data_IF_150449591778
#
_entry.id   IF_150449591778
#
_cell.length_a   1.000
_cell.length_b   1.000
_cell.length_c   1.000
_cell.angle_alpha   90.00
_cell.angle_beta   90.00
_cell.angle_gamma   90.00
#
_symmetry.space_group_name_H-M   'P 1'
#
loop_
_entity.id
_entity.type
_entity.pdbx_description
1 polymer ?
#
# COMPACT_ATOMS: atom_id res chain seq x y z
N UNK A 1 16.68 -2.32 -13.53
CA UNK A 1 15.40 -3.07 -13.65
C UNK A 1 14.25 -1.97 -14.17
N UNK A 2 13.31 -2.13 -15.40
CA UNK A 2 12.39 -0.69 -15.39
C UNK A 2 11.17 -0.77 -14.77
N UNK A 3 10.79 -0.04 -13.88
CA UNK A 3 10.02 -0.12 -13.30
C UNK A 3 8.40 -0.11 -13.47
N UNK A 4 7.74 -1.66 -12.91
CA UNK A 4 6.62 -2.11 -12.80
C UNK A 4 5.62 -1.08 -13.77
N UNK A 5 4.77 -0.92 -14.94
CA UNK A 5 3.90 -0.09 -15.75
C UNK A 5 2.56 -0.55 -15.01
N UNK A 6 1.66 0.93 -15.01
CA UNK A 6 0.52 0.67 -14.64
C UNK A 6 -0.31 -0.59 -14.57
N UNK A 7 -0.42 -0.68 -16.39
CA UNK A 7 -0.80 -1.79 -17.19
C UNK A 7 -0.74 -3.14 -16.25
N UNK A 8 0.75 -3.73 -15.97
CA UNK A 8 0.91 -4.53 -15.65
C UNK A 8 0.24 -4.24 -13.43
N UNK A 9 0.41 -3.48 -12.70
CA UNK A 9 0.08 -3.47 -11.84
C UNK A 9 -1.43 -3.44 -11.68
N UNK A 10 -2.45 -3.05 -12.55
CA UNK A 10 -3.94 -3.35 -12.70
C UNK A 10 -4.47 -4.78 -12.80
N UNK A 11 -3.31 -5.31 -13.34
CA UNK A 11 -3.59 -6.77 -13.96
C UNK A 11 -3.23 -7.65 -12.37
N UNK A 12 -2.34 -6.96 -11.47
CA UNK A 12 -2.29 -7.67 -9.89
C UNK A 12 -3.30 -7.29 -9.35
N UNK A 13 -3.83 -5.79 -9.36
CA UNK A 13 -4.73 -5.30 -8.32
C UNK A 13 -5.96 -4.39 -8.96
N UNK A 14 -6.94 -4.59 -8.91
CA UNK A 14 -8.13 -4.10 -9.11
C UNK A 14 -8.25 -2.71 -8.30
N UNK A 15 -7.58 -2.42 -7.71
CA UNK A 15 -7.51 -0.91 -7.01
C UNK A 15 -5.93 -0.63 -6.92
N UNK A 16 -5.74 0.37 -7.29
CA UNK A 16 -4.41 1.12 -7.58
C UNK A 16 -4.37 2.32 -7.43
N UNK A 17 -4.03 3.06 -5.94
CA UNK A 17 -3.99 4.76 -5.49
C UNK A 17 -2.70 5.13 -6.41
N UNK A 18 -2.03 6.21 -5.56
CA UNK A 18 -0.94 7.66 -6.40
C UNK A 18 -0.15 6.32 -6.04
N UNK A 19 1.16 7.09 -6.84
CA UNK A 19 2.76 6.92 -6.47
C UNK A 19 2.90 8.16 -5.32
N UNK A 20 3.44 7.34 -4.15
CA UNK A 20 4.08 8.34 -2.89
C UNK A 20 4.86 8.25 -2.05
N UNK A 21 6.10 8.93 -1.94
CA UNK A 21 7.15 7.99 -1.31
C UNK A 21 8.22 7.05 -2.02
N UNK A 22 7.15 6.53 -2.99
CA UNK A 22 7.99 5.60 -3.77
C UNK A 22 7.11 4.04 -3.51
N UNK A 23 5.57 4.54 -3.14
CA UNK A 23 4.78 3.41 -2.34
C UNK A 23 3.50 3.47 -3.19
N UNK A 24 3.14 2.65 -3.45
CA UNK A 24 1.73 2.41 -4.32
C UNK A 24 0.25 1.85 -3.01
N UNK A 25 -0.45 2.77 -2.28
CA UNK A 25 -1.42 2.01 -1.97
C UNK A 25 -2.77 0.82 -2.82
N UNK A 26 -2.84 -0.17 -3.09
CA UNK A 26 -3.34 -1.03 -3.47
C UNK A 26 -4.29 -2.09 -2.98
N UNK A 27 -5.28 -2.57 -3.60
CA UNK A 27 -6.57 -3.61 -3.04
C UNK A 27 -6.79 -4.69 -3.85
N UNK A 28 -6.85 -5.95 -2.87
CA UNK A 28 -7.92 -6.99 -4.08
C UNK A 28 -8.70 -7.72 -3.01
N UNK A 29 -9.05 -8.61 -3.71
CA UNK A 29 -10.21 -8.78 -2.45
C UNK A 29 -10.82 -8.59 -1.32
N UNK A 30 -11.18 -6.71 -1.46
CA UNK A 30 -11.22 -5.98 0.08
C UNK A 30 -10.18 -5.80 0.90
N UNK A 31 -8.90 -6.59 0.77
CA UNK A 31 -7.97 -6.50 1.39
C UNK A 31 -7.30 -5.14 0.89
N UNK A 32 -6.17 -4.34 1.62
CA UNK A 32 -5.67 -2.97 1.21
C UNK A 32 -4.48 -2.91 1.83
N UNK A 33 -3.14 -2.83 0.89
CA UNK A 33 -1.74 -3.03 1.61
C UNK A 33 -1.01 -2.12 0.28
N UNK A 34 0.28 -1.85 0.43
CA UNK A 34 1.28 -0.68 0.16
C UNK A 34 2.31 -2.02 -0.88
N UNK A 35 2.66 -1.55 -2.19
CA UNK A 35 3.68 -2.17 -3.21
C UNK A 35 4.55 -0.94 -3.83
N UNK A 36 5.69 -1.47 -3.65
CA UNK A 36 6.90 -0.80 -4.54
C UNK A 36 6.49 -0.89 -6.07
N UNK A 37 6.89 0.89 -6.01
CA UNK A 37 6.98 1.45 -7.51
C UNK A 37 7.51 0.71 -8.38
N UNK A 38 8.86 -0.18 -7.64
CA UNK A 38 9.79 -0.45 -8.55
C UNK A 38 9.20 -1.82 -9.34
N UNK A 39 9.07 -2.48 -8.66
CA UNK A 39 8.69 -4.12 -8.63
C UNK A 39 7.25 -4.62 -8.71
N UNK A 40 6.03 -3.92 -8.07
CA UNK A 40 4.27 -3.94 -7.47
C UNK A 40 4.36 -5.15 -6.37
N UNK A 41 5.71 -4.97 -6.14
CA UNK A 41 5.54 -6.04 -4.71
C UNK A 41 5.28 -5.91 -3.26
N UNK A 42 4.24 -6.05 -2.80
CA UNK A 42 4.21 -6.20 -1.25
C UNK A 42 5.30 -5.81 -0.49
N UNK A 43 5.35 -4.42 0.25
CA UNK A 43 6.32 -4.09 1.00
C UNK A 43 6.13 -4.49 2.34
N UNK A 44 5.23 -5.29 2.92
CA UNK A 44 4.96 -5.86 3.99
C UNK A 44 3.92 -7.08 3.94
N UNK A 45 3.82 -7.72 5.06
CA UNK A 45 2.46 -8.98 4.76
C UNK A 45 1.12 -8.26 5.48
N UNK A 46 1.24 -7.53 6.62
CA UNK A 46 -0.26 -7.24 6.94
C UNK A 46 -0.95 -6.88 5.77
N UNK A 47 -2.27 -7.24 5.94
CA UNK A 47 -3.24 -6.88 5.01
C UNK A 47 -4.78 -6.10 6.14
N UNK A 48 -5.11 -4.64 5.57
CA UNK A 48 -6.00 -3.60 6.18
C UNK A 48 -7.31 -3.88 5.65
N UNK A 49 -8.26 -3.49 6.09
CA UNK A 49 -9.20 -3.02 5.72
C UNK A 49 -9.61 -1.92 4.97
N UNK A 50 -8.84 -0.87 4.60
CA UNK A 50 -8.40 0.52 4.29
C UNK A 50 -6.75 1.14 4.34
N UNK A 51 -6.19 1.76 3.26
CA UNK A 51 -5.06 2.37 3.66
C UNK A 51 -5.18 3.56 2.82
N UNK A 52 -4.52 4.20 3.52
CA UNK A 52 -4.23 5.79 2.38
C UNK A 52 -3.10 5.91 2.04
N UNK A 53 -2.71 6.67 1.42
CA UNK A 53 -1.09 7.05 0.89
C UNK A 53 -0.23 7.83 1.33
N UNK A 54 1.27 6.72 1.99
CA UNK A 54 2.41 7.72 2.47
C UNK A 54 2.74 8.83 2.44
N UNK A 55 2.52 9.65 3.62
CA UNK A 55 3.13 11.12 3.89
C UNK A 55 3.91 10.96 4.85
N UNK A 56 5.13 11.67 4.96
CA UNK A 56 5.89 12.08 5.98
C UNK A 56 6.52 10.42 6.75
N UNK A 57 6.71 9.63 5.89
CA UNK A 57 6.94 8.36 6.01
C UNK A 57 6.22 7.42 7.45
N UNK A 58 4.68 7.85 7.24
CA UNK A 58 3.40 7.29 7.33
C UNK A 58 2.33 7.14 6.99
N UNK A 59 1.78 6.00 6.89
CA UNK A 59 0.39 6.01 6.35
C UNK A 59 -0.96 5.73 7.48
N UNK A 60 -2.07 6.41 7.06
CA UNK A 60 -3.07 5.87 8.06
C UNK A 60 -3.61 4.54 7.17
N UNK A 61 -3.67 3.56 8.22
CA UNK A 61 -4.70 2.62 7.96
C UNK A 61 -6.07 2.14 8.88
N UNK A 62 -7.18 1.46 8.04
CA UNK A 62 -8.12 0.82 9.63
C UNK A 62 -7.73 -0.61 9.26
N UNK A 63 -7.85 -1.20 10.66
CA UNK A 63 -8.11 -2.95 10.69
C UNK A 63 -9.04 -2.84 11.87
N UNK A 64 -10.05 -3.60 11.66
CA UNK A 64 -10.93 -4.11 12.33
C UNK A 64 -11.68 -3.12 13.13
N UNK A 65 -12.00 -2.20 12.52
CA UNK A 65 -12.70 -0.80 12.73
C UNK A 65 -11.81 0.11 13.72
N UNK A 66 -10.71 -0.03 14.13
CA UNK A 66 -9.34 0.56 14.51
C UNK A 66 -8.51 1.33 13.43
N UNK A 67 -8.02 2.70 13.83
CA UNK A 67 -7.72 3.52 12.74
C UNK A 67 -6.42 3.91 13.29
N UNK A 68 -4.91 3.41 12.83
CA UNK A 68 -3.65 3.80 13.33
C UNK A 68 -2.79 4.37 12.12
N UNK A 69 -1.67 4.63 12.02
CA UNK A 69 -0.67 5.12 11.89
C UNK A 69 0.34 4.04 11.59
N UNK A 70 0.96 3.79 9.96
CA UNK A 70 1.86 2.42 9.91
C UNK A 70 3.26 3.14 9.55
N UNK A 71 4.64 2.84 9.59
CA UNK A 71 5.63 3.27 8.56
C UNK A 71 5.67 2.44 7.57
N UNK A 72 6.62 2.49 6.68
CA UNK A 72 6.76 1.75 5.46
C UNK A 72 7.11 0.67 5.50
N UNK A 73 7.63 -0.19 6.40
CA UNK A 73 7.86 -1.76 7.01
C UNK A 73 6.24 -2.46 7.22
N UNK A 74 5.15 -1.52 7.60
CA UNK A 74 4.40 -1.62 7.90
C UNK A 74 3.77 -1.81 9.59
N UNK A 75 5.01 -0.89 10.31
CA UNK A 75 4.73 -1.34 12.05
C UNK A 75 4.06 -0.79 12.23
N UNK A 76 3.26 -0.65 13.32
CA UNK A 76 2.31 0.16 13.61
C UNK A 76 3.26 1.80 14.44
N UNK A 77 2.65 2.89 14.37
CA UNK A 77 3.22 4.03 15.02
C UNK A 77 2.32 4.42 15.74
N UNK A 78 2.61 4.50 17.54
CA UNK A 78 1.97 5.40 18.58
C UNK A 78 2.60 6.44 18.65
#
# INVERSE_FOLDING_TARGET
>A
MDQITLRELYNRYPIVGNISEGLISVGINGEFFHVSQEDGEPVYKERFDWTEDFHDGLALVEKNGESFHINPNGERID
#
